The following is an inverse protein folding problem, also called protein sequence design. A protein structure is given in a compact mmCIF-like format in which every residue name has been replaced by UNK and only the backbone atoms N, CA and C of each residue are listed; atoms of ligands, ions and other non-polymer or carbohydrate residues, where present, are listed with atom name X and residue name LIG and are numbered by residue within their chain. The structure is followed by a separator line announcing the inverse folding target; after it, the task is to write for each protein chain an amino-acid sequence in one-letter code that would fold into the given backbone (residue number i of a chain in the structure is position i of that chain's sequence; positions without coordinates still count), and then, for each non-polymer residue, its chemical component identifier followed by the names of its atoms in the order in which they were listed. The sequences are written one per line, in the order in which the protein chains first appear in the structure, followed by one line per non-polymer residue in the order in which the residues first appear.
data_IF_430313122946
#
_entry.id   IF_430313122946
#
_cell.length_a   1.000
_cell.length_b   1.000
_cell.length_c   1.000
_cell.angle_alpha   90.00
_cell.angle_beta   90.00
_cell.angle_gamma   90.00
#
_symmetry.space_group_name_H-M   'P 1'
#
loop_
_entity.id
_entity.type
_entity.pdbx_description
1 polymer ?
#
# COMPACT_ATOMS: atom_id res chain seq x y z
N UNK A 1 -1.64 -24.79 15.88
CA UNK A 1 -1.99 -23.57 15.37
C UNK A 1 -2.13 -22.13 16.23
N UNK A 2 -1.17 -21.53 15.95
CA UNK A 2 0.08 -20.84 16.46
C UNK A 2 -1.55 -19.19 16.27
N UNK A 3 -1.90 -19.56 15.46
CA UNK A 3 -2.70 -17.99 15.09
C UNK A 3 -4.02 -17.56 16.38
N UNK A 4 -4.82 -18.31 17.35
CA UNK A 4 -5.50 -17.55 17.79
C UNK A 4 -4.97 -17.63 18.96
N UNK A 5 -3.67 -17.87 19.53
CA UNK A 5 -2.80 -17.54 20.81
C UNK A 5 -2.22 -16.50 20.21
N UNK A 6 -1.36 -16.06 19.94
CA UNK A 6 -1.07 -14.94 19.27
C UNK A 6 -2.13 -13.95 19.17
N UNK A 7 -3.02 -14.01 18.40
CA UNK A 7 -4.45 -12.96 18.52
C UNK A 7 -5.06 -13.24 19.91
N UNK A 8 -5.06 -14.16 20.78
CA UNK A 8 -5.62 -13.62 21.90
C UNK A 8 -4.62 -13.20 23.11
N UNK A 9 -3.30 -13.12 23.00
CA UNK A 9 -2.07 -12.04 23.45
C UNK A 9 -2.02 -10.78 23.18
N UNK A 10 -2.57 -10.74 21.90
CA UNK A 10 -2.40 -9.52 21.53
C UNK A 10 -3.82 -8.31 21.80
N UNK A 11 -5.12 -9.30 22.16
CA UNK A 11 -6.06 -8.62 22.49
C UNK A 11 -5.72 -8.38 24.14
N UNK A 12 -5.25 -9.44 25.08
CA UNK A 12 -5.10 -8.73 26.31
C UNK A 12 -3.62 -7.72 26.56
N UNK A 13 -3.42 -7.01 25.31
CA UNK A 13 -2.43 -5.65 25.70
C UNK A 13 -3.44 -4.95 25.20
N UNK A 14 -4.90 -4.90 24.94
CA UNK A 14 -5.93 -3.92 25.22
C UNK A 14 -6.64 -3.50 25.98
N UNK A 15 -6.54 -4.57 27.38
CA UNK A 15 -7.15 -4.80 28.79
C UNK A 15 -6.78 -3.45 29.20
N UNK A 16 -8.01 -2.49 29.60
CA UNK A 16 -8.15 -1.68 30.28
C UNK A 16 -8.14 -2.00 31.93
N UNK A 17 -8.92 -3.07 31.94
CA UNK A 17 -9.71 -3.31 33.43
C UNK A 17 -9.37 -5.03 33.59
N UNK A 18 -8.17 -5.11 34.53
CA UNK A 18 -8.82 -6.85 34.68
C UNK A 18 -9.44 -7.20 35.96
N UNK A 19 -10.01 -8.04 36.07
CA UNK A 19 -10.21 -8.67 36.79
C UNK A 19 -9.82 -8.94 37.90
N UNK A 20 -9.60 -8.76 39.37
CA UNK A 20 -9.09 -9.76 40.44
C UNK A 20 -10.12 -10.50 40.81
N UNK A 21 -9.41 -11.94 40.96
CA UNK A 21 -9.77 -12.58 41.85
C UNK A 21 -8.91 -13.30 42.69
N UNK A 22 -9.10 -13.43 43.82
CA UNK A 22 -8.15 -14.17 44.70
C UNK A 22 -6.64 -13.22 44.91
N UNK A 23 -6.77 -12.14 45.00
CA UNK A 23 -5.37 -11.09 44.31
C UNK A 23 -4.87 -11.72 42.91
N UNK A 24 -4.85 -12.50 42.57
CA UNK A 24 -4.25 -12.56 41.44
C UNK A 24 -5.12 -12.05 39.70
N UNK A 25 -4.57 -11.69 38.62
CA UNK A 25 -5.05 -11.18 37.59
C UNK A 25 -6.23 -12.17 36.78
N UNK A 26 -6.99 -12.35 36.70
CA UNK A 26 -7.74 -13.11 35.88
C UNK A 26 -8.39 -12.67 34.82
N UNK A 27 -9.23 -13.11 34.20
CA UNK A 27 -9.87 -12.58 33.07
C UNK A 27 -9.85 -10.80 32.65
N UNK A 28 -9.62 -10.26 31.19
CA UNK A 28 -9.85 -8.79 31.37
C UNK A 28 -11.65 -8.68 30.98
N UNK A 29 -12.11 -7.58 31.87
CA UNK A 29 -13.63 -7.30 31.77
C UNK A 29 -13.80 -6.35 31.25
N UNK A 30 -12.93 -5.53 30.73
CA UNK A 30 -12.94 -4.25 29.51
C UNK A 30 -11.99 -4.12 28.68
N UNK A 31 -12.45 -4.59 27.37
CA UNK A 31 -11.24 -3.98 26.53
C UNK A 31 -11.44 -2.63 26.12
N UNK A 32 -10.41 -1.92 25.73
CA UNK A 32 -10.39 -1.17 24.49
C UNK A 32 -10.67 -0.94 23.13
N UNK A 33 -11.75 -0.93 22.61
CA UNK A 33 -12.48 -1.36 21.17
C UNK A 33 -11.41 -0.35 20.37
N UNK A 34 -11.38 1.16 20.67
CA UNK A 34 -11.30 1.93 19.89
C UNK A 34 -9.43 2.07 20.06
N UNK A 35 -8.57 1.24 20.76
CA UNK A 35 -7.17 0.93 20.14
C UNK A 35 -6.84 -0.11 19.82
N UNK A 36 -7.67 -1.50 19.73
CA UNK A 36 -7.58 -2.48 18.56
C UNK A 36 -8.35 -2.09 17.81
N UNK A 37 -9.09 -1.20 17.26
CA UNK A 37 -9.15 -0.78 15.91
C UNK A 37 -8.78 0.03 15.26
N UNK A 38 -7.78 1.14 15.76
CA UNK A 38 -6.59 1.70 15.50
C UNK A 38 -5.52 0.95 15.36
N UNK A 39 -5.41 -0.33 16.13
CA UNK A 39 -4.11 -0.84 15.63
C UNK A 39 -4.35 -1.63 14.26
N UNK A 40 -5.93 -1.78 14.27
CA UNK A 40 -6.09 -3.14 13.02
C UNK A 40 -5.98 -2.03 11.54
N UNK A 41 -6.36 -0.33 11.93
CA UNK A 41 -6.79 -0.29 11.09
C UNK A 41 -5.61 0.67 10.72
N UNK A 42 -4.63 0.95 11.45
CA UNK A 42 -3.05 1.13 11.19
C UNK A 42 -2.47 0.27 10.68
N UNK A 43 -2.75 -1.04 10.95
CA UNK A 43 -1.74 -2.31 10.05
C UNK A 43 -2.57 -2.08 8.56
N UNK A 44 -3.70 -2.11 8.40
CA UNK A 44 -3.68 -2.55 7.23
C UNK A 44 -3.46 -1.33 6.26
N UNK A 45 -3.67 0.08 6.68
CA UNK A 45 -3.36 1.11 6.28
C UNK A 45 -1.83 1.03 5.94
N UNK A 46 -1.08 0.71 6.95
CA UNK A 46 0.33 0.70 6.37
C UNK A 46 0.86 -0.48 5.29
N UNK A 47 0.04 -1.26 5.33
CA UNK A 47 0.53 -2.14 4.19
C UNK A 47 -0.24 -2.15 2.85
N UNK A 48 -1.53 -1.83 2.69
CA UNK A 48 -1.79 -0.85 1.37
C UNK A 48 -0.97 0.25 1.12
N UNK A 49 -0.53 0.82 2.01
CA UNK A 49 0.13 2.70 1.73
C UNK A 49 1.77 2.03 1.00
N UNK A 50 2.21 0.77 2.20
CA UNK A 50 3.63 0.53 1.19
C UNK A 50 3.43 -0.23 0.03
N UNK A 51 2.28 -0.92 -0.66
CA UNK A 51 2.10 -1.95 -1.67
C UNK A 51 2.02 -0.36 -2.86
N UNK A 52 1.18 0.42 -2.27
CA UNK A 52 0.80 1.16 -3.37
C UNK A 52 2.39 2.24 -3.54
N UNK A 53 3.08 2.46 -2.56
CA UNK A 53 4.42 3.13 -3.01
C UNK A 53 5.40 2.19 -3.79
N UNK A 54 5.17 1.17 -3.69
CA UNK A 54 6.51 0.20 -4.25
C UNK A 54 5.58 0.08 -5.70
N UNK A 55 4.25 0.05 -5.84
CA UNK A 55 3.89 0.03 -7.61
C UNK A 55 3.77 1.01 -7.79
N UNK A 56 3.83 2.05 -7.35
CA UNK A 56 4.37 3.66 -7.98
C UNK A 56 6.35 3.72 -8.17
N UNK A 57 6.84 2.92 -7.64
CA UNK A 57 8.17 2.91 -7.49
C UNK A 57 8.37 2.07 -8.68
N UNK A 58 8.54 1.09 -8.72
CA UNK A 58 7.94 -0.08 -10.38
C UNK A 58 7.65 0.52 -11.41
N UNK A 59 6.43 1.45 -11.63
CA UNK A 59 6.10 2.36 -12.72
C UNK A 59 6.95 3.36 -12.58
N UNK A 60 7.38 4.27 -11.84
CA UNK A 60 8.53 5.16 -12.23
C UNK A 60 9.18 4.89 -12.66
N UNK A 61 10.23 3.63 -12.42
CA UNK A 61 11.42 2.70 -13.18
C UNK A 61 11.10 2.31 -14.22
N UNK A 62 9.63 1.60 -14.54
CA UNK A 62 9.47 1.49 -16.12
C UNK A 62 9.53 2.35 -16.99
N UNK A 63 8.85 3.86 -16.76
CA UNK A 63 8.95 5.12 -16.88
C UNK A 63 10.38 5.84 -17.33
N UNK A 64 11.03 5.69 -16.51
CA UNK A 64 12.63 6.03 -17.21
C UNK A 64 13.15 5.18 -18.15
N UNK A 65 13.09 3.85 -18.17
CA UNK A 65 13.29 3.08 -19.21
C UNK A 65 12.80 3.63 -20.49
N UNK A 66 11.63 3.86 -20.75
CA UNK A 66 10.65 4.61 -21.93
C UNK A 66 11.84 6.10 -22.08
N UNK A 67 11.49 6.91 -21.28
CA UNK A 67 12.37 8.31 -21.97
C UNK A 67 13.73 7.97 -22.05
N UNK A 68 14.37 6.63 -21.50
CA UNK A 68 16.17 6.84 -21.80
C UNK A 68 16.55 6.43 -22.93
N UNK A 69 15.33 5.58 -24.09
CA UNK A 69 14.79 4.87 -25.18
C UNK A 69 14.54 6.45 -26.18
N UNK A 70 13.31 7.18 -25.74
CA UNK A 70 13.07 8.11 -26.81
C UNK A 70 14.11 9.48 -26.81
N UNK A 71 15.46 9.51 -26.08
CA UNK A 71 16.19 10.73 -25.61
C UNK A 71 17.58 10.21 -26.42
N UNK A 72 17.79 8.46 -26.83
CA UNK A 72 18.27 8.04 -27.93
C UNK A 72 18.21 8.15 -29.44
N UNK A 73 16.95 7.98 -29.91
CA UNK A 73 16.02 8.34 -30.67
C UNK A 73 16.33 9.72 -31.35
N UNK A 74 16.32 10.72 -30.75
CA UNK A 74 16.59 12.31 -31.01
C UNK A 74 17.73 12.79 -31.32
N UNK A 75 18.86 12.10 -30.22
CA UNK A 75 20.29 12.37 -30.38
C UNK A 75 21.28 11.99 -31.94
N UNK A 76 20.57 11.35 -33.11
CA UNK A 76 21.32 11.54 -34.34
C UNK A 76 20.46 12.29 -35.09
N UNK A 77 21.29 12.74 -36.09
CA UNK A 77 20.70 14.09 -37.11
C UNK A 77 20.47 12.42 -38.35
N UNK A 78 19.16 12.97 -38.86
CA UNK A 78 19.00 12.36 -40.07
C UNK A 78 19.36 12.70 -41.43
N UNK A 79 19.29 11.57 -42.32
CA UNK A 79 17.89 10.99 -43.21
C UNK A 79 17.60 9.55 -43.76
N UNK A 80 16.70 9.18 -44.44
CA UNK A 80 14.86 9.63 -44.15
C UNK A 80 14.50 8.32 -44.65
N UNK A 81 13.15 8.41 -44.02
CA UNK A 81 12.35 7.74 -44.45
C UNK A 81 12.12 6.05 -44.46
N UNK A 82 10.95 5.45 -43.63
CA UNK A 82 9.77 5.14 -43.84
C UNK A 82 9.50 4.65 -42.43
N UNK A 83 8.35 4.53 -42.30
CA UNK A 83 7.03 3.65 -41.54
C UNK A 83 7.21 3.19 -40.16
N UNK A 84 6.67 3.92 -38.90
CA UNK A 84 6.00 3.24 -37.86
C UNK A 84 5.08 3.84 -37.17
N UNK A 85 3.83 4.10 -37.36
CA UNK A 85 2.80 5.22 -36.73
C UNK A 85 2.33 4.10 -34.92
N UNK A 86 2.76 5.01 -34.43
CA UNK A 86 1.97 4.70 -32.75
C UNK A 86 1.91 5.67 -32.17
N UNK A 87 1.25 6.67 -31.85
CA UNK A 87 0.80 7.21 -31.03
C UNK A 87 -0.25 5.96 -30.10
N UNK A 88 -0.57 6.40 -29.09
CA UNK A 88 -1.54 7.64 -28.89
C UNK A 88 -1.99 8.46 -27.70
N UNK A 89 -1.82 9.88 -27.90
CA UNK A 89 -2.83 10.38 -27.33
C UNK A 89 -3.24 10.62 -25.62
N UNK A 90 -2.93 10.91 -24.53
CA UNK A 90 -4.17 10.81 -23.94
C UNK A 90 -4.43 12.64 -23.76
N UNK A 91 -4.65 13.48 -24.09
CA UNK A 91 -5.61 14.88 -23.40
C UNK A 91 -6.87 15.07 -24.32
N UNK A 92 -8.16 15.47 -24.10
CA UNK A 92 -9.54 15.58 -24.56
C UNK A 92 -10.29 14.61 -24.46
N UNK A 93 -11.41 14.12 -24.27
CA UNK A 93 -12.62 12.99 -24.76
C UNK A 93 -12.73 12.09 -23.37
N UNK A 94 -12.43 12.60 -22.33
CA UNK A 94 -13.08 11.98 -21.42
C UNK A 94 -14.04 12.70 -20.56
N UNK A 95 -14.52 14.00 -20.67
CA UNK A 95 -15.77 14.74 -20.08
C UNK A 95 -16.67 14.87 -20.53
N UNK A 96 -17.55 14.70 -21.20
CA UNK A 96 -19.21 14.74 -21.84
C UNK A 96 -19.57 13.94 -22.77
N UNK A 97 -20.58 13.08 -21.05
CA UNK A 97 -21.48 12.52 -21.39
C UNK A 97 -21.92 12.25 -20.08
#
# INVERSE_FOLDING_TARGET
MPSPVIHGSAIDTTCLHWARSCGRRAVCRYYDHDLLRNRFIGLQFFFKTGSLVCFALILAILRQQDKEEATKVVALPDPPQQLFVSGPEKKLEEFRV
#
